data_IF_931500403378
#
_entry.id   IF_931500403378
#
_cell.length_a   1.000
_cell.length_b   1.000
_cell.length_c   1.000
_cell.angle_alpha   90.00
_cell.angle_beta   90.00
_cell.angle_gamma   90.00
#
_symmetry.space_group_name_H-M   'P 1'
#
loop_
_entity.id
_entity.type
_entity.pdbx_description
1 polymer ?
#
# COMPACT_ATOMS: atom_id res chain seq x y z
N UNK A 1 -20.79 -48.58 -5.22
CA UNK A 1 -21.21 -47.69 -4.44
C UNK A 1 -19.52 -47.23 -3.32
N UNK A 2 -18.88 -46.67 -4.76
CA UNK A 2 -17.72 -45.64 -3.59
C UNK A 2 -18.31 -45.06 -2.30
N UNK A 3 -17.39 -45.60 -1.32
CA UNK A 3 -17.89 -44.72 -0.19
C UNK A 3 -17.16 -43.50 0.39
N UNK A 4 -17.90 -41.85 -0.03
CA UNK A 4 -17.26 -40.90 0.20
C UNK A 4 -16.66 -40.52 1.18
N UNK A 5 -15.33 -41.08 1.78
CA UNK A 5 -14.50 -40.81 2.72
C UNK A 5 -13.59 -39.30 2.46
N UNK A 6 -14.28 -38.36 1.58
CA UNK A 6 -13.66 -37.17 2.37
C UNK A 6 -13.61 -36.56 3.17
N UNK A 7 -14.71 -36.61 4.31
CA UNK A 7 -15.88 -36.62 4.84
C UNK A 7 -14.87 -35.29 5.70
N UNK A 8 -14.05 -36.09 6.35
CA UNK A 8 -13.14 -35.08 7.57
C UNK A 8 -11.93 -34.54 7.45
N UNK A 9 -11.40 -34.12 6.59
CA UNK A 9 -10.05 -33.05 6.26
C UNK A 9 -10.32 -32.13 6.66
N UNK A 10 -9.30 -31.42 7.99
CA UNK A 10 -9.29 -30.34 8.48
C UNK A 10 -8.70 -29.38 7.24
N UNK A 11 -9.66 -27.71 7.00
CA UNK A 11 -9.61 -27.12 6.05
C UNK A 11 -7.86 -26.10 5.87
N UNK A 12 -8.14 -26.28 7.40
CA UNK A 12 -6.79 -25.40 8.15
C UNK A 12 -5.63 -25.63 7.75
N UNK A 13 -5.40 -27.17 7.93
CA UNK A 13 -3.82 -27.81 8.56
C UNK A 13 -3.79 -28.74 6.92
N UNK A 14 -5.02 -29.41 6.39
CA UNK A 14 -5.28 -30.54 5.91
C UNK A 14 -4.83 -31.79 5.99
N UNK A 15 -4.70 -31.84 7.38
CA UNK A 15 -4.84 -33.35 8.87
C UNK A 15 -5.84 -34.11 8.14
N UNK A 16 -6.15 -35.06 8.15
CA UNK A 16 -7.05 -36.12 8.04
C UNK A 16 -7.70 -36.72 8.97
N UNK A 17 -8.98 -36.84 9.39
CA UNK A 17 -9.67 -37.67 10.54
C UNK A 17 -10.39 -38.34 10.21
N UNK A 18 -10.37 -39.78 11.69
CA UNK A 18 -11.41 -41.15 11.40
C UNK A 18 -12.56 -40.47 11.42
N UNK A 19 -13.09 -39.22 11.91
CA UNK A 19 -14.09 -39.06 12.38
C UNK A 19 -14.56 -37.52 12.65
N UNK A 20 -16.02 -36.61 12.58
CA UNK A 20 -15.86 -35.16 12.96
C UNK A 20 -15.32 -34.79 14.22
N UNK A 21 -15.91 -35.54 15.34
CA UNK A 21 -15.12 -35.25 16.65
C UNK A 21 -14.04 -35.10 16.95
N UNK A 22 -12.94 -36.13 15.91
CA UNK A 22 -11.65 -36.06 15.97
C UNK A 22 -11.33 -34.95 15.35
N UNK A 23 -11.64 -34.53 14.43
CA UNK A 23 -11.51 -33.29 13.63
C UNK A 23 -11.94 -32.08 14.65
N UNK A 24 -13.09 -32.33 14.73
CA UNK A 24 -13.49 -30.44 15.95
C UNK A 24 -12.48 -30.53 16.91
N UNK A 25 -11.85 -31.69 17.63
CA UNK A 25 -11.03 -31.66 18.87
C UNK A 25 -10.12 -31.17 18.16
N UNK A 26 -9.50 -31.63 17.28
CA UNK A 26 -8.40 -31.18 16.66
C UNK A 26 -7.79 -29.39 16.71
N UNK A 27 -9.44 -28.83 15.76
CA UNK A 27 -9.83 -27.58 15.74
C UNK A 27 -9.94 -26.32 16.81
N UNK A 28 -10.19 -27.02 17.64
CA UNK A 28 -10.22 -26.93 19.22
C UNK A 28 -9.07 -26.16 19.83
N UNK A 29 -7.81 -27.59 19.61
CA UNK A 29 -6.88 -28.06 20.10
C UNK A 29 -5.54 -26.66 19.35
N UNK A 30 -5.79 -27.21 18.38
CA UNK A 30 -4.33 -26.46 17.47
C UNK A 30 -4.90 -25.31 16.43
N UNK A 31 -6.01 -24.91 15.94
CA UNK A 31 -6.74 -23.96 15.19
C UNK A 31 -7.22 -22.94 15.86
N UNK A 32 -7.04 -22.52 17.31
CA UNK A 32 -7.61 -21.57 18.18
C UNK A 32 -7.76 -20.24 17.56
N UNK A 33 -6.08 -19.62 17.43
CA UNK A 33 -6.40 -18.17 16.56
C UNK A 33 -7.15 -18.47 15.50
N UNK A 34 -7.34 -19.14 14.46
CA UNK A 34 -7.98 -19.45 13.32
C UNK A 34 -9.70 -19.06 13.67
N UNK A 35 -9.93 -20.04 14.72
CA UNK A 35 -11.70 -19.85 15.35
C UNK A 35 -11.03 -18.45 15.89
N UNK A 36 -10.83 -18.06 16.72
CA UNK A 36 -10.74 -16.42 17.01
C UNK A 36 -10.76 -15.50 15.85
N UNK A 37 -10.04 -15.73 14.70
CA UNK A 37 -10.23 -14.64 13.66
C UNK A 37 -11.14 -14.92 13.20
N UNK A 38 -11.64 -16.08 13.09
CA UNK A 38 -13.27 -16.41 11.80
C UNK A 38 -14.55 -15.77 13.07
N UNK A 39 -14.06 -15.85 14.55
CA UNK A 39 -15.18 -15.23 14.98
C UNK A 39 -15.28 -13.60 15.10
N UNK A 40 -14.16 -13.08 15.39
CA UNK A 40 -14.35 -11.58 14.82
C UNK A 40 -14.61 -11.29 13.45
N UNK A 41 -14.49 -12.16 12.65
CA UNK A 41 -15.13 -12.07 10.79
C UNK A 41 -16.69 -12.02 11.00
N UNK A 42 -17.22 -13.05 11.70
CA UNK A 42 -18.61 -13.01 12.27
C UNK A 42 -19.29 -12.50 12.95
N UNK A 43 -18.43 -11.73 13.78
CA UNK A 43 -18.91 -10.28 14.73
C UNK A 43 -19.41 -9.29 13.58
N UNK A 44 -18.08 -8.81 12.63
CA UNK A 44 -18.46 -7.87 12.02
C UNK A 44 -19.34 -8.09 10.94
N UNK A 45 -19.42 -9.09 10.31
CA UNK A 45 -20.73 -9.14 9.19
C UNK A 45 -22.31 -9.27 9.71
N UNK A 46 -21.97 -10.11 11.46
CA UNK A 46 -23.26 -9.90 11.50
C UNK A 46 -23.89 -8.44 12.40
N UNK A 47 -22.90 -7.64 12.37
CA UNK A 47 -23.13 -6.12 12.80
C UNK A 47 -23.04 -5.29 11.31
N UNK A 48 -22.53 -5.64 10.65
CA UNK A 48 -22.97 -5.12 9.16
C UNK A 48 -24.55 -5.35 8.66
N UNK A 49 -25.25 -6.73 9.15
CA UNK A 49 -26.23 -7.08 8.50
C UNK A 49 -27.41 -6.58 9.42
N UNK A 50 -27.40 -5.95 10.64
CA UNK A 50 -27.32 -5.59 11.04
C UNK A 50 -27.89 -3.76 11.52
N UNK A 51 -27.01 -3.60 11.30
CA UNK A 51 -26.90 -1.93 10.21
C UNK A 51 -27.46 -1.87 8.65
N UNK A 52 -27.47 -3.05 8.15
CA UNK A 52 -28.05 -2.94 6.28
C UNK A 52 -26.51 -2.41 5.74
N UNK A 53 -25.09 -1.74 6.50
CA UNK A 53 -24.19 -1.10 5.66
C UNK A 53 -22.73 -1.66 6.68
N UNK A 54 -21.75 -1.61 6.17
CA UNK A 54 -20.65 -1.82 6.55
C UNK A 54 -20.64 -1.19 7.73
N UNK A 55 -19.77 -1.76 8.67
CA UNK A 55 -20.15 -0.88 10.51
C UNK A 55 -18.91 -0.16 9.89
N UNK A 56 -18.46 0.96 10.74
CA UNK A 56 -17.91 2.44 10.76
C UNK A 56 -16.95 1.55 12.14
N UNK A 57 -15.99 2.23 12.28
CA UNK A 57 -15.08 2.16 13.56
C UNK A 57 -15.90 2.96 14.62
N UNK A 58 -16.45 4.09 14.79
CA UNK A 58 -17.40 4.35 15.69
C UNK A 58 -18.25 3.54 16.39
N UNK A 59 -19.28 2.98 15.03
CA UNK A 59 -20.28 2.12 15.12
C UNK A 59 -19.78 0.63 16.04
N UNK A 60 -18.62 0.18 15.82
CA UNK A 60 -17.80 -0.78 16.17
C UNK A 60 -17.77 -0.78 17.67
N UNK A 61 -17.18 0.23 18.23
CA UNK A 61 -16.92 0.96 19.66
C UNK A 61 -18.30 1.20 20.13
N UNK A 62 -19.12 1.20 19.49
CA UNK A 62 -20.84 1.52 20.35
C UNK A 62 -21.20 0.61 20.77
N UNK A 63 -21.63 0.04 19.18
CA UNK A 63 -22.32 -1.58 19.35
C UNK A 63 -21.62 -2.97 18.63
N UNK A 64 -19.97 -2.44 19.04
CA UNK A 64 -19.36 -4.40 18.13
C UNK A 64 -19.48 -4.93 19.74
N UNK A 65 -19.11 -6.47 19.75
CA UNK A 65 -18.96 -7.14 20.70
C UNK A 65 -17.40 -7.20 21.26
N UNK A 66 -16.93 -6.76 19.60
CA UNK A 66 -15.43 -6.45 20.29
C UNK A 66 -14.62 -5.05 19.82
N UNK A 67 -13.58 -4.66 20.61
CA UNK A 67 -13.11 -3.21 20.23
C UNK A 67 -12.55 -3.06 19.06
N UNK A 68 -12.31 -1.44 18.20
CA UNK A 68 -11.53 -1.59 16.81
C UNK A 68 -10.37 -2.04 17.28
N UNK A 69 -9.58 -1.74 18.14
CA UNK A 69 -7.78 -2.54 18.87
C UNK A 69 -7.97 -3.84 18.30
N UNK A 70 -9.28 -4.26 18.98
CA UNK A 70 -9.18 -6.01 18.66
C UNK A 70 -8.94 -6.33 17.71
N UNK A 71 -9.96 -5.69 16.44
CA UNK A 71 -9.28 -6.06 15.09
C UNK A 71 -8.23 -5.46 14.31
N UNK A 72 -7.61 -4.46 14.97
CA UNK A 72 -6.35 -3.60 14.34
C UNK A 72 -5.21 -4.84 14.84
N UNK A 73 -5.15 -5.13 16.35
CA UNK A 73 -4.08 -6.13 16.68
C UNK A 73 -4.39 -7.83 15.44
N UNK A 74 -5.57 -8.49 15.67
CA UNK A 74 -5.34 -9.62 14.78
C UNK A 74 -5.06 -9.19 13.26
N UNK A 75 -6.21 -8.37 12.58
CA UNK A 75 -6.18 -8.31 11.18
C UNK A 75 -5.26 -7.06 10.52
N UNK A 76 -4.62 -6.57 11.41
CA UNK A 76 -3.43 -5.27 10.82
C UNK A 76 -4.19 -4.00 10.79
N UNK A 77 -5.11 -3.97 9.46
CA UNK A 77 -5.62 -2.99 9.68
C UNK A 77 -7.15 -3.10 9.21
N UNK A 78 -8.19 -2.00 9.24
CA UNK A 78 -9.45 -1.68 9.48
C UNK A 78 -10.11 -2.36 8.37
N UNK A 79 -9.17 -1.99 6.99
CA UNK A 79 -9.97 -2.40 5.80
C UNK A 79 -9.40 -3.69 5.61
N UNK A 80 -8.35 -4.31 6.05
CA UNK A 80 -7.62 -5.71 6.83
C UNK A 80 -9.07 -6.37 7.06
N UNK A 81 -9.64 -6.00 7.91
CA UNK A 81 -10.69 -6.56 8.42
C UNK A 81 -11.79 -6.87 7.76
N UNK A 82 -12.21 -5.49 7.10
CA UNK A 82 -13.30 -5.46 6.49
C UNK A 82 -13.15 -6.72 5.41
N UNK A 83 -11.98 -6.48 4.61
CA UNK A 83 -11.73 -7.33 3.05
C UNK A 83 -12.06 -8.85 3.11
N UNK A 84 -10.84 -8.98 4.75
CA UNK A 84 -11.69 -10.92 4.96
C UNK A 84 -12.90 -11.05 5.73
N UNK A 85 -13.64 -10.04 5.70
CA UNK A 85 -15.06 -10.06 6.19
C UNK A 85 -15.96 -10.27 4.86
N UNK A 86 -15.42 -9.51 3.71
CA UNK A 86 -15.95 -9.60 2.60
C UNK A 86 -16.68 -8.64 2.60
N UNK A 87 -16.94 -7.41 3.44
CA UNK A 87 -17.75 -6.42 3.24
C UNK A 87 -16.90 -4.88 2.82
N UNK A 88 -18.15 -4.22 2.37
CA UNK A 88 -17.80 -3.33 1.36
C UNK A 88 -16.63 -2.14 2.21
N UNK A 89 -15.92 -1.35 1.87
CA UNK A 89 -14.61 -0.83 2.66
C UNK A 89 -15.70 0.78 2.59
N UNK A 90 -15.88 1.11 3.21
CA UNK A 90 -16.87 2.32 3.62
C UNK A 90 -16.13 3.72 3.64
N UNK A 91 -14.97 3.78 3.90
CA UNK A 91 -14.07 4.52 3.48
C UNK A 91 -12.65 3.86 3.13
N UNK A 92 -12.36 4.22 1.45
CA UNK A 92 -11.32 3.95 1.39
C UNK A 92 -10.51 4.77 1.90
N UNK A 93 -9.41 4.19 2.40
CA UNK A 93 -8.05 5.24 2.99
C UNK A 93 -7.66 5.35 1.77
N UNK A 94 -7.61 6.97 1.72
CA UNK A 94 -7.50 7.74 0.32
C UNK A 94 -6.21 6.67 -0.50
N UNK A 95 -5.13 6.32 0.33
CA UNK A 95 -4.51 5.60 -0.43
C UNK A 95 -3.85 4.19 0.52
N UNK A 96 -4.17 2.87 0.31
CA UNK A 96 -3.63 1.94 0.89
C UNK A 96 -2.00 2.21 0.48
N UNK A 97 -1.55 1.42 1.32
CA UNK A 97 0.27 1.16 1.15
C UNK A 97 0.58 0.44 0.01
N UNK A 98 0.00 -0.81 -0.30
CA UNK A 98 -0.16 -1.60 -1.72
C UNK A 98 -0.01 -0.81 -3.06
N UNK A 99 -1.13 0.70 -2.58
CA UNK A 99 -1.58 1.34 -3.77
C UNK A 99 -0.50 2.08 -4.04
N UNK A 100 0.15 2.32 -2.89
CA UNK A 100 1.24 3.46 -2.74
C UNK A 100 2.33 2.84 -3.82
N UNK A 101 2.27 1.55 -3.16
CA UNK A 101 3.73 0.52 -3.81
C UNK A 101 3.70 0.54 -5.24
N UNK A 102 2.11 -0.09 -5.70
CA UNK A 102 1.99 -0.40 -7.23
C UNK A 102 2.29 1.26 -7.85
N UNK A 103 1.81 1.93 -7.71
CA UNK A 103 1.70 3.38 -8.79
C UNK A 103 3.27 3.49 -8.40
N UNK A 104 3.53 3.61 -7.46
CA UNK A 104 5.59 3.90 -7.77
C UNK A 104 6.24 2.60 -8.81
N UNK A 105 5.49 1.80 -8.71
CA UNK A 105 6.35 0.33 -9.98
C UNK A 105 5.92 0.82 -11.26
N UNK A 106 4.36 0.62 -10.86
CA UNK A 106 3.84 1.37 -12.32
C UNK A 106 4.37 2.34 -13.51
N UNK A 107 4.82 3.50 -12.55
CA UNK A 107 5.72 4.16 -12.70
C UNK A 107 7.43 4.67 -12.90
N UNK A 108 7.51 3.52 -12.42
CA UNK A 108 8.82 3.27 -12.52
C UNK A 108 9.02 2.05 -13.73
N UNK A 109 7.87 1.42 -13.72
CA UNK A 109 7.95 0.32 -15.08
C UNK A 109 8.07 1.49 -16.76
N UNK A 110 7.30 2.69 -16.43
CA UNK A 110 7.18 3.51 -17.38
C UNK A 110 8.36 4.22 -17.80
N UNK A 111 9.08 4.38 -16.95
CA UNK A 111 10.39 5.45 -16.47
C UNK A 111 11.33 4.39 -17.65
N UNK A 112 11.18 3.50 -16.81
CA UNK A 112 12.59 2.61 -17.09
C UNK A 112 13.35 2.47 -15.84
N UNK A 113 13.58 3.41 -14.69
CA UNK A 113 14.12 3.85 -13.67
C UNK A 113 13.00 4.19 -12.53
N UNK A 114 13.69 3.93 -11.31
CA UNK A 114 12.88 4.68 -10.38
C UNK A 114 12.39 5.88 -10.15
N UNK A 115 10.76 6.13 -9.89
CA UNK A 115 10.78 7.49 -10.01
C UNK A 115 11.22 8.51 -8.82
N UNK A 116 11.50 9.48 -9.18
CA UNK A 116 11.89 10.77 -8.23
C UNK A 116 10.47 11.63 -7.60
N UNK A 117 11.03 12.17 -6.77
CA UNK A 117 10.01 12.88 -5.75
C UNK A 117 9.11 13.84 -6.91
N UNK A 118 9.98 14.55 -7.69
CA UNK A 118 9.07 15.11 -8.92
C UNK A 118 8.08 14.64 -9.78
N UNK A 119 9.19 13.63 -10.30
CA UNK A 119 8.50 12.65 -10.98
C UNK A 119 7.07 11.99 -10.55
N UNK A 120 7.87 11.29 -9.46
CA UNK A 120 5.70 10.76 -8.44
C UNK A 120 4.69 12.61 -8.23
N UNK A 121 5.42 13.48 -7.89
CA UNK A 121 4.53 14.27 -8.09
C UNK A 121 3.98 14.93 -9.36
N UNK A 122 4.33 14.75 -10.47
CA UNK A 122 4.26 14.89 -11.66
C UNK A 122 3.31 14.11 -12.39
N UNK A 123 3.85 13.28 -12.80
CA UNK A 123 2.93 11.64 -12.95
C UNK A 123 2.87 10.71 -12.57
N UNK A 124 2.77 10.81 -11.16
CA UNK A 124 2.54 10.09 -10.25
C UNK A 124 0.79 9.92 -9.82
N UNK A 125 0.52 9.04 -9.54
CA UNK A 125 -1.12 8.91 -9.24
C UNK A 125 -1.43 9.73 -7.95
N UNK A 126 -0.60 9.81 -7.07
CA UNK A 126 0.01 10.26 -5.73
C UNK A 126 0.88 10.67 -5.10
N UNK A 127 0.91 11.82 -4.17
CA UNK A 127 1.98 12.87 -4.00
C UNK A 127 2.94 12.28 -2.62
N UNK A 128 4.15 12.49 -2.87
CA UNK A 128 5.02 12.48 -2.02
C UNK A 128 4.58 12.38 -0.23
N UNK A 129 3.56 13.10 -0.03
CA UNK A 129 3.08 13.68 0.97
C UNK A 129 2.36 12.35 1.38
N UNK A 130 1.60 11.43 0.89
CA UNK A 130 0.41 10.74 0.67
C UNK A 130 1.87 9.54 0.90
N UNK A 131 2.47 9.46 -0.05
CA UNK A 131 3.54 8.07 0.21
C UNK A 131 4.04 8.26 1.61
N UNK A 132 4.58 9.24 2.04
CA UNK A 132 5.11 9.33 2.97
C UNK A 132 4.23 9.44 4.37
N UNK A 133 3.20 9.49 4.44
CA UNK A 133 2.08 9.68 5.47
C UNK A 133 2.19 7.88 5.72
N UNK A 134 2.06 7.41 5.38
CA UNK A 134 1.81 5.78 5.16
C UNK A 134 3.28 4.81 5.84
N UNK A 135 4.40 5.01 4.57
CA UNK A 135 5.53 4.48 5.21
C UNK A 135 6.43 5.46 5.83
N UNK A 136 6.30 6.68 6.58
CA UNK A 136 6.99 7.44 7.57
C UNK A 136 7.91 8.13 6.75
N UNK A 137 8.47 7.97 5.50
CA UNK A 137 9.75 8.33 4.43
C UNK A 137 9.18 7.83 2.89
N UNK A 138 9.70 8.71 1.95
CA UNK A 138 9.75 8.15 0.58
C UNK A 138 10.61 7.40 0.22
N UNK A 139 11.61 7.28 0.99
CA UNK A 139 13.00 6.29 1.20
C UNK A 139 12.30 5.06 1.98
N UNK A 140 11.61 4.92 2.78
CA UNK A 140 11.07 3.88 2.99
C UNK A 140 9.80 3.07 1.89
N UNK A 141 8.96 3.64 1.36
CA UNK A 141 8.24 3.69 0.24
C UNK A 141 9.22 3.13 -0.74
N UNK A 142 10.43 3.65 -1.22
CA UNK A 142 11.52 2.68 -2.41
C UNK A 142 11.99 1.60 -2.07
N UNK A 143 12.05 1.24 -0.69
CA UNK A 143 12.68 0.20 -0.24
C UNK A 143 11.64 -0.95 -0.15
N UNK A 144 10.24 -0.36 -0.06
CA UNK A 144 9.24 -1.28 0.15
C UNK A 144 9.22 -1.98 -1.55
N UNK A 145 8.79 -1.39 -2.48
CA UNK A 145 9.50 -1.71 -3.98
C UNK A 145 10.57 -2.58 -4.03
N UNK A 146 11.38 -2.81 -3.16
CA UNK A 146 12.95 -3.41 -3.64
C UNK A 146 13.92 -2.03 -4.11
N UNK A 147 13.24 -1.03 -4.30
CA UNK A 147 14.53 0.24 -4.70
C UNK A 147 15.59 0.78 -3.59
N UNK A 148 17.11 0.69 -4.14
CA UNK A 148 17.58 0.70 -2.71
C UNK A 148 17.98 2.50 -2.89
N UNK A 149 17.68 3.73 -2.39
CA UNK A 149 17.50 4.59 -1.89
C UNK A 149 18.78 5.10 -1.65
N UNK A 150 19.64 4.38 -2.03
CA UNK A 150 21.35 4.96 -1.45
C UNK A 150 21.92 4.44 -2.73
N UNK A 151 21.53 4.28 -4.31
CA UNK A 151 22.07 4.36 -5.33
C UNK A 151 21.71 5.46 -6.12
N UNK A 152 22.90 6.40 -6.04
CA UNK A 152 23.14 7.67 -6.81
C UNK A 152 23.24 7.48 -7.97
N UNK A 153 22.53 7.12 -9.12
CA UNK A 153 22.42 7.68 -10.57
C UNK A 153 21.55 8.23 -10.72
N UNK A 154 21.79 9.98 -10.62
CA UNK A 154 21.19 10.90 -11.27
C UNK A 154 22.44 10.96 -12.59
N UNK A 155 22.01 11.01 -13.61
CA UNK A 155 21.83 11.66 -14.85
C UNK A 155 21.55 12.58 -15.02
N UNK A 156 22.09 13.64 -14.14
CA UNK A 156 21.33 14.83 -14.96
C UNK A 156 21.53 14.93 -16.44
N UNK A 157 20.64 15.17 -17.42
CA UNK A 157 20.82 15.36 -19.06
C UNK A 157 19.98 16.35 -19.03
N UNK A 158 20.26 17.66 -18.47
CA UNK A 158 19.72 18.86 -18.56
C UNK A 158 20.17 19.28 -19.97
N UNK A 159 18.80 18.71 -20.91
CA UNK A 159 17.93 19.19 -22.08
C UNK A 159 17.78 20.45 -22.39
N UNK A 160 19.02 21.34 -22.24
CA UNK A 160 18.87 22.72 -22.43
C UNK A 160 18.44 23.27 -23.88
N UNK A 161 17.16 23.34 -23.67
CA UNK A 161 15.81 24.06 -25.28
C UNK A 161 15.77 25.02 -24.79
N UNK A 162 15.66 26.36 -25.11
CA UNK A 162 15.11 27.36 -25.92
C UNK A 162 16.01 28.18 -25.83
N UNK A 163 15.76 29.09 -27.25
CA UNK A 163 16.52 29.95 -27.85
C UNK A 163 15.98 31.57 -27.16
N UNK A 164 17.10 32.48 -27.21
CA UNK A 164 17.46 33.68 -27.78
C UNK A 164 15.94 34.87 -27.31
N UNK A 165 16.77 35.88 -26.23
CA UNK A 165 16.42 37.03 -26.85
C UNK A 165 17.63 38.27 -26.48
N UNK A 166 17.81 39.42 -26.86
CA UNK A 166 18.60 40.43 -27.48
C UNK A 166 18.49 41.31 -26.40
N UNK A 167 19.42 41.94 -25.86
CA UNK A 167 19.69 43.56 -26.12
C UNK A 167 20.91 44.10 -25.04
N UNK A 168 21.83 44.84 -25.77
CA UNK A 168 22.27 46.02 -26.11
C UNK A 168 22.71 47.05 -24.60
N UNK A 169 24.09 47.23 -24.57
CA UNK A 169 24.67 48.21 -23.90
C UNK A 169 25.92 48.09 -24.03
N UNK A 170 26.86 48.99 -24.87
CA UNK A 170 27.02 50.52 -24.46
C UNK A 170 28.40 50.66 -24.24
N UNK A 171 29.40 51.35 -24.22
CA UNK A 171 31.00 51.81 -24.13
C UNK A 171 31.73 51.17 -23.59
N UNK A 172 32.85 50.93 -23.60
CA UNK A 172 33.71 52.66 -23.72
C UNK A 172 35.25 52.51 -23.53
N UNK A 173 36.06 52.21 -24.75
CA UNK A 173 37.33 52.87 -24.07
C UNK A 173 38.69 52.68 -25.48
N UNK A 174 38.86 54.10 -26.00
CA UNK A 174 39.51 53.88 -26.80
C UNK A 174 40.84 53.97 -26.60
N UNK A 175 41.42 53.94 -27.85
CA UNK A 175 43.18 54.96 -28.44
C UNK A 175 44.11 54.26 -27.65
N UNK A 176 45.52 54.00 -28.28
CA UNK A 176 46.02 54.10 -29.06
C UNK A 176 46.76 53.03 -29.33
N UNK A 177 47.88 53.18 -30.13
CA UNK A 177 49.37 53.29 -30.95
C UNK A 177 49.52 52.39 -32.27
N UNK A 178 49.98 52.96 -33.30
CA UNK A 178 49.83 53.26 -34.60
C UNK A 178 51.37 52.45 -35.05
N UNK A 179 51.85 52.34 -36.06
CA UNK A 179 52.91 52.46 -36.74
C UNK A 179 53.98 51.64 -37.59
N UNK A 180 54.08 51.13 -38.43
CA UNK A 180 55.45 50.85 -39.64
C UNK A 180 55.64 49.90 -39.46
N UNK A 181 56.12 48.93 -40.89
CA UNK A 181 56.47 49.24 -42.18
C UNK A 181 56.01 48.53 -43.95
#
# INVERSE_FOLDING_TARGET
>A
MSNETDSYKCESCGTEFESGPKKAGHISQNHREDQQRNEFIHALQRLATDLGHSPTMSEIDEKGRYTRKAYITEFGTWNDALREASLEINKPSPVSKAEVVKAIQSLSEQLGHPPTVEEMNEYGQYSRKAASKHFGSWSNALRSVGFDPNHEEIPREDSSSSRLRRSRSAGDESSSANRTQ
#
